data_IF_767096983075
#
_entry.id   IF_767096983075
#
_cell.length_a   1.000
_cell.length_b   1.000
_cell.length_c   1.000
_cell.angle_alpha   90.00
_cell.angle_beta   90.00
_cell.angle_gamma   90.00
#
_symmetry.space_group_name_H-M   'P 1'
#
loop_
_entity.id
_entity.type
_entity.pdbx_description
1 polymer ?
#
# COMPACT_ATOMS: atom_id res chain seq x y z
N UNK A 1 -27.47 25.92 -24.16
CA UNK A 1 -26.56 24.84 -23.71
C UNK A 1 -27.74 23.87 -23.03
N UNK A 2 -27.68 22.67 -23.32
CA UNK A 2 -28.59 21.65 -22.21
C UNK A 2 -28.09 21.42 -21.19
N UNK A 3 -28.73 21.51 -19.88
CA UNK A 3 -28.32 21.29 -18.80
C UNK A 3 -27.73 20.15 -18.54
N UNK A 4 -28.54 18.86 -18.77
CA UNK A 4 -27.56 17.95 -18.95
C UNK A 4 -26.57 17.29 -19.57
N UNK A 5 -25.96 18.22 -20.93
CA UNK A 5 -24.95 18.07 -21.48
C UNK A 5 -23.80 18.79 -20.63
N UNK A 6 -24.23 19.75 -19.92
CA UNK A 6 -23.41 20.57 -18.95
C UNK A 6 -22.76 19.22 -17.63
N UNK A 7 -23.87 19.13 -17.29
CA UNK A 7 -23.58 17.75 -16.21
C UNK A 7 -22.49 16.77 -16.56
N UNK A 8 -23.16 16.17 -18.06
CA UNK A 8 -22.05 15.46 -17.89
C UNK A 8 -20.99 15.55 -18.21
N UNK A 9 -20.35 16.84 -19.00
CA UNK A 9 -19.29 17.37 -19.27
C UNK A 9 -18.59 17.31 -17.96
N UNK A 10 -19.30 17.94 -16.38
CA UNK A 10 -18.70 18.05 -15.47
C UNK A 10 -18.52 16.88 -15.07
N UNK A 11 -19.00 16.06 -14.83
CA UNK A 11 -18.55 14.23 -14.78
C UNK A 11 -17.66 13.59 -15.54
N UNK A 12 -17.69 13.78 -16.82
CA UNK A 12 -16.78 13.13 -17.84
C UNK A 12 -15.24 12.56 -17.14
N UNK A 13 -14.92 13.96 -16.50
CA UNK A 13 -13.32 13.76 -16.05
C UNK A 13 -13.23 12.17 -14.70
N UNK A 14 -14.50 12.67 -14.27
CA UNK A 14 -14.33 11.65 -12.73
C UNK A 14 -14.43 10.39 -13.25
N UNK A 15 -15.58 10.42 -14.13
CA UNK A 15 -15.97 8.79 -14.83
C UNK A 15 -14.89 8.15 -15.22
N UNK A 16 -14.28 9.11 -16.44
CA UNK A 16 -13.00 7.84 -17.12
C UNK A 16 -12.01 8.25 -16.08
N UNK A 17 -11.70 9.02 -15.33
CA UNK A 17 -10.37 7.98 -14.24
C UNK A 17 -11.16 6.79 -13.70
N UNK A 18 -12.06 6.86 -13.18
CA UNK A 18 -12.85 5.55 -12.60
C UNK A 18 -12.53 4.40 -13.53
N UNK A 19 -13.25 4.28 -14.52
CA UNK A 19 -13.36 3.62 -15.74
C UNK A 19 -11.59 3.22 -15.95
N UNK A 20 -10.96 4.01 -16.18
CA UNK A 20 -9.75 3.79 -16.25
C UNK A 20 -8.56 3.16 -15.13
N UNK A 21 -9.25 3.36 -13.48
CA UNK A 21 -8.70 2.93 -12.32
C UNK A 21 -9.04 1.34 -12.52
N UNK A 22 -10.75 1.21 -12.54
CA UNK A 22 -11.59 -0.14 -12.68
C UNK A 22 -10.76 -1.33 -13.37
N UNK A 23 -10.53 -1.00 -15.00
CA UNK A 23 -9.82 -1.61 -15.99
C UNK A 23 -8.45 -1.85 -15.94
N UNK A 24 -7.90 -0.83 -15.06
CA UNK A 24 -6.42 -1.26 -14.93
C UNK A 24 -6.20 -2.06 -13.54
N UNK A 25 -7.22 -2.05 -12.71
CA UNK A 25 -7.25 -2.92 -11.43
C UNK A 25 -7.07 -4.29 -11.72
N UNK A 26 -8.90 -4.19 -12.35
CA UNK A 26 -9.12 -6.02 -13.09
C UNK A 26 -8.00 -6.46 -13.54
N UNK A 27 -7.45 -5.59 -14.58
CA UNK A 27 -6.31 -6.39 -15.36
C UNK A 27 -4.84 -7.11 -14.35
N UNK A 28 -4.62 -5.73 -12.91
CA UNK A 28 -3.48 -6.45 -12.19
C UNK A 28 -4.22 -7.83 -11.50
N UNK A 29 -5.02 -7.84 -11.25
CA UNK A 29 -6.29 -8.57 -10.64
C UNK A 29 -5.78 -9.83 -11.22
N UNK A 30 -5.87 -9.99 -12.30
CA UNK A 30 -6.48 -10.95 -13.89
C UNK A 30 -4.32 -11.50 -13.60
N UNK A 31 -3.38 -10.94 -13.39
CA UNK A 31 -2.30 -10.67 -13.85
C UNK A 31 -1.67 -11.46 -12.03
N UNK A 32 -1.57 -10.48 -10.94
CA UNK A 32 -1.47 -11.19 -9.67
C UNK A 32 -2.10 -11.29 -8.72
N UNK A 33 -3.05 -11.64 -8.91
CA UNK A 33 -4.56 -12.12 -7.92
C UNK A 33 -4.90 -11.26 -6.99
N UNK A 34 -5.15 -11.30 -5.79
CA UNK A 34 -5.65 -10.85 -4.91
C UNK A 34 -4.46 -10.18 -4.69
N UNK A 35 -4.85 -8.40 -4.14
CA UNK A 35 -4.05 -8.11 -3.43
C UNK A 35 -3.97 -8.01 -1.89
N UNK A 36 -2.92 -8.58 -1.56
CA UNK A 36 -2.82 -8.45 -0.02
C UNK A 36 -2.03 -6.78 0.46
N UNK A 37 -2.91 -6.37 1.19
CA UNK A 37 -2.59 -5.21 2.02
C UNK A 37 -2.08 -4.89 3.47
N UNK A 38 -1.06 -4.48 3.43
CA UNK A 38 -0.37 -4.81 4.86
C UNK A 38 0.47 -3.62 4.88
N UNK A 39 1.12 -3.36 6.92
CA UNK A 39 1.58 -2.32 6.78
C UNK A 39 3.37 -2.97 6.32
N UNK A 40 3.84 -1.41 5.73
CA UNK A 40 5.26 -1.15 5.04
C UNK A 40 6.00 -0.52 6.10
N UNK A 41 7.32 -0.67 6.64
CA UNK A 41 8.14 0.23 7.14
C UNK A 41 8.84 0.70 6.26
N UNK A 42 9.34 2.13 6.65
CA UNK A 42 9.95 2.56 5.10
C UNK A 42 11.52 3.60 6.09
N UNK A 43 12.76 3.01 5.82
CA UNK A 43 13.82 3.34 6.99
C UNK A 43 14.57 4.96 6.38
N UNK A 44 13.86 5.42 5.23
CA UNK A 44 14.53 6.59 5.20
C UNK A 44 13.82 7.49 6.13
N UNK A 45 12.55 7.53 6.57
CA UNK A 45 11.30 8.31 7.02
C UNK A 45 11.22 7.82 8.69
N UNK A 46 11.66 6.79 8.81
CA UNK A 46 11.55 5.74 10.12
C UNK A 46 9.83 5.81 10.68
N UNK A 47 8.68 5.60 9.13
CA UNK A 47 7.87 5.44 9.63
C UNK A 47 6.92 4.10 8.43
N UNK A 48 5.68 3.38 9.07
CA UNK A 48 5.11 2.57 8.63
C UNK A 48 4.06 3.14 7.95
N UNK A 49 3.56 2.88 6.67
CA UNK A 49 2.31 3.18 6.17
C UNK A 49 1.93 2.33 5.56
N UNK A 50 0.58 2.21 4.45
CA UNK A 50 -0.03 0.90 4.39
C UNK A 50 -0.28 0.65 3.34
N UNK A 51 0.55 -0.25 2.27
CA UNK A 51 0.64 -0.37 1.07
C UNK A 51 -0.24 -2.08 0.34
N UNK A 52 -0.02 -2.32 -0.78
CA UNK A 52 -0.09 -3.31 -0.89
C UNK A 52 1.09 -4.18 -1.46
N UNK A 53 1.23 -5.32 -0.43
CA UNK A 53 2.02 -6.13 -0.25
C UNK A 53 2.45 -7.01 -1.56
N UNK A 54 3.34 -7.80 -1.67
CA UNK A 54 3.60 -8.58 -2.73
C UNK A 54 3.39 -10.23 -2.13
N UNK A 55 2.54 -11.43 -3.04
CA UNK A 55 2.59 -12.76 -2.45
C UNK A 55 3.27 -13.11 -1.68
N UNK A 56 4.45 -12.31 -1.89
CA UNK A 56 5.67 -13.18 -1.11
C UNK A 56 6.40 -12.34 0.44
N UNK A 57 5.47 -10.82 0.42
CA UNK A 57 6.04 -9.83 1.17
C UNK A 57 4.73 -10.52 2.35
N UNK A 58 5.76 -10.73 3.53
CA UNK A 58 5.00 -10.81 4.79
C UNK A 58 4.70 -8.58 5.62
N UNK A 59 3.53 -8.36 5.81
CA UNK A 59 3.54 -6.92 5.94
C UNK A 59 4.55 -6.71 7.42
N UNK A 60 4.95 -5.66 7.76
CA UNK A 60 5.63 -5.13 9.18
C UNK A 60 4.85 -5.81 9.88
N UNK A 61 5.01 -6.37 10.86
CA UNK A 61 4.11 -6.80 12.22
C UNK A 61 5.07 -5.77 13.35
N UNK A 62 4.68 -5.31 14.51
CA UNK A 62 5.53 -4.46 15.29
C UNK A 62 5.39 -5.37 16.37
N UNK A 63 4.90 -6.66 16.54
CA UNK A 63 4.62 -7.18 17.76
C UNK A 63 5.98 -8.14 17.41
N UNK A 64 6.09 -8.53 15.84
CA UNK A 64 7.39 -9.45 15.65
C UNK A 64 9.00 -8.07 16.13
N UNK A 65 9.02 -7.01 16.50
CA UNK A 65 10.31 -6.09 16.92
C UNK A 65 10.26 -6.29 18.35
N UNK A 66 11.38 -6.80 18.71
CA UNK A 66 11.72 -6.88 20.32
C UNK A 66 12.94 -6.01 20.59
N UNK A 67 12.99 -4.76 21.06
CA UNK A 67 14.10 -4.27 21.11
C UNK A 67 14.57 -4.44 22.10
N UNK A 68 14.24 -5.26 22.96
CA UNK A 68 15.27 -5.84 23.97
C UNK A 68 16.76 -7.02 23.34
N UNK A 69 15.77 -7.60 22.01
CA UNK A 69 17.47 -8.09 21.37
C UNK A 69 18.13 -7.66 21.12
N UNK A 70 18.09 -6.36 20.13
CA UNK A 70 19.29 -5.26 20.31
C UNK A 70 19.95 -4.92 21.22
N UNK A 71 19.62 -4.89 22.43
CA UNK A 71 20.44 -4.47 23.74
C UNK A 71 21.21 -5.83 24.15
N UNK A 72 20.73 -7.22 24.06
CA UNK A 72 20.87 -8.34 24.45
C UNK A 72 22.78 -8.54 23.95
N UNK A 73 22.97 -8.48 22.68
CA UNK A 73 24.01 -8.11 21.47
C UNK A 73 25.20 -6.93 22.41
N UNK A 74 24.74 -5.97 23.07
CA UNK A 74 25.89 -4.85 23.50
C UNK A 74 26.04 -5.16 25.12
N UNK A 75 25.40 -6.14 25.87
CA UNK A 75 26.79 -6.41 27.09
C UNK A 75 27.36 -7.41 26.87
N UNK A 76 26.94 -8.72 25.81
CA UNK A 76 28.04 -9.62 25.98
C UNK A 76 29.60 -9.35 25.07
N UNK A 77 29.61 -8.21 24.74
CA UNK A 77 31.37 -7.61 24.75
C UNK A 77 31.57 -7.15 25.67
N UNK A 78 31.33 -6.73 26.14
CA UNK A 78 32.12 -6.47 27.71
C UNK A 78 32.37 -7.56 28.98
N UNK A 79 32.60 -8.62 28.42
CA UNK A 79 33.05 -9.39 29.46
C UNK A 79 34.33 -10.50 29.33
#
# INVERSE_FOLDING_TARGET
MDPRLIAALILSPFVLVFLYAGIHEYRRYKSEGRAQYGLQYDEETGTTHVTALSEDEDGYDHEDFDPNEVNANKDDKNV
#
